data_IF_844063904465
#
_entry.id   IF_844063904465
#
_cell.length_a   1.000
_cell.length_b   1.000
_cell.length_c   1.000
_cell.angle_alpha   90.00
_cell.angle_beta   90.00
_cell.angle_gamma   90.00
#
_symmetry.space_group_name_H-M   'P 1'
#
loop_
_entity.id
_entity.type
_entity.pdbx_description
1 polymer ?
#
# COMPACT_ATOMS: atom_id res chain seq x y z
N UNK A 1 -74.08 5.21 13.13
CA UNK A 1 -72.96 3.77 12.70
C UNK A 1 -73.13 3.61 10.88
N UNK A 2 -72.70 4.65 10.71
CA UNK A 2 -72.41 4.49 9.03
C UNK A 2 -71.43 5.11 8.58
N UNK A 3 -70.30 5.42 9.02
CA UNK A 3 -69.46 6.57 8.45
C UNK A 3 -68.29 6.72 8.06
N UNK A 4 -67.37 5.34 8.41
CA UNK A 4 -65.94 4.89 8.18
C UNK A 4 -65.80 4.17 7.12
N UNK A 5 -66.20 4.85 5.51
CA UNK A 5 -65.91 3.47 3.96
C UNK A 5 -65.45 4.75 3.21
N UNK A 6 -64.60 5.72 3.95
CA UNK A 6 -63.48 6.38 2.82
C UNK A 6 -62.19 6.04 3.27
N UNK A 7 -61.96 4.28 3.27
CA UNK A 7 -60.58 4.11 2.75
C UNK A 7 -59.80 5.04 1.81
N UNK A 8 -58.90 5.92 2.32
CA UNK A 8 -58.09 6.17 1.41
C UNK A 8 -57.35 5.31 0.90
N UNK A 9 -57.16 4.95 -0.30
CA UNK A 9 -56.75 4.07 -1.27
C UNK A 9 -55.14 5.02 -1.33
N UNK A 10 -54.36 4.50 0.07
CA UNK A 10 -52.79 5.06 -0.36
C UNK A 10 -52.43 4.59 -2.27
N UNK A 11 -52.01 5.92 -2.92
CA UNK A 11 -51.96 5.69 -4.07
C UNK A 11 -50.26 5.30 -4.02
N UNK A 12 -49.77 3.81 -3.89
CA UNK A 12 -48.64 3.01 -4.53
C UNK A 12 -48.52 3.38 -5.65
N UNK A 13 -47.19 4.84 -5.39
CA UNK A 13 -46.22 5.60 -6.52
C UNK A 13 -45.77 4.45 -7.29
N UNK A 14 -45.58 3.72 -8.19
CA UNK A 14 -44.76 2.79 -8.81
C UNK A 14 -43.62 3.41 -9.35
N UNK A 15 -42.07 3.61 -8.67
CA UNK A 15 -41.30 3.33 -9.57
C UNK A 15 -41.65 3.15 -11.29
N UNK A 16 -41.33 4.25 -12.09
CA UNK A 16 -41.41 4.02 -13.00
C UNK A 16 -40.01 3.73 -14.01
N UNK A 17 -40.21 2.61 -15.29
CA UNK A 17 -39.13 1.96 -15.59
C UNK A 17 -38.01 3.15 -16.33
N UNK A 18 -38.85 4.25 -16.51
CA UNK A 18 -37.88 5.22 -17.28
C UNK A 18 -36.85 6.06 -15.76
N UNK A 19 -37.55 6.30 -14.96
CA UNK A 19 -36.82 6.82 -13.61
C UNK A 19 -35.85 6.25 -13.73
N UNK A 20 -35.91 4.62 -13.49
CA UNK A 20 -34.49 3.65 -13.38
C UNK A 20 -33.66 3.60 -14.32
N UNK A 21 -34.33 3.88 -15.65
CA UNK A 21 -33.30 4.28 -16.86
C UNK A 21 -32.22 4.98 -16.93
N UNK A 22 -32.76 6.10 -16.58
CA UNK A 22 -32.29 7.61 -16.48
C UNK A 22 -31.19 7.64 -15.33
N UNK A 23 -31.25 7.20 -14.12
CA UNK A 23 -30.52 6.84 -13.18
C UNK A 23 -29.21 5.87 -13.35
N UNK A 24 -29.78 4.61 -14.05
CA UNK A 24 -28.15 3.94 -14.49
C UNK A 24 -27.77 4.65 -15.08
N UNK A 25 -27.84 5.19 -16.56
CA UNK A 25 -27.18 6.18 -17.24
C UNK A 25 -26.17 6.82 -16.72
N UNK A 26 -27.03 7.81 -15.33
CA UNK A 26 -26.29 8.46 -14.82
C UNK A 26 -25.32 8.11 -14.19
N UNK A 27 -25.43 6.82 -13.36
CA UNK A 27 -24.46 6.07 -12.79
C UNK A 27 -23.17 5.55 -13.33
N UNK A 28 -24.02 4.56 -14.92
CA UNK A 28 -22.95 4.57 -15.84
C UNK A 28 -21.62 5.18 -16.39
N UNK A 29 -21.87 6.77 -16.78
CA UNK A 29 -21.55 7.70 -17.32
C UNK A 29 -20.10 8.26 -15.55
N UNK A 30 -20.48 8.20 -14.44
CA UNK A 30 -19.71 8.17 -13.42
C UNK A 30 -18.84 7.53 -12.93
N UNK A 31 -19.12 6.27 -12.83
CA UNK A 31 -18.54 5.10 -13.22
C UNK A 31 -17.15 4.90 -13.77
N UNK A 32 -17.89 5.32 -15.01
CA UNK A 32 -16.58 5.44 -16.56
C UNK A 32 -15.70 5.90 -16.25
N UNK A 33 -15.50 7.16 -15.24
CA UNK A 33 -15.09 7.74 -15.25
C UNK A 33 -13.84 7.98 -13.66
N UNK A 34 -14.52 7.51 -13.10
CA UNK A 34 -14.73 7.60 -11.30
C UNK A 34 -13.56 6.20 -11.32
N UNK A 35 -13.93 5.15 -12.17
CA UNK A 35 -13.12 3.40 -11.83
C UNK A 35 -11.48 3.78 -12.40
N UNK A 36 -10.69 4.63 -13.18
CA UNK A 36 -9.70 4.61 -13.84
C UNK A 36 -9.41 5.75 -13.08
N UNK A 37 -9.66 6.24 -12.87
CA UNK A 37 -8.95 7.52 -11.89
C UNK A 37 -8.71 7.23 -10.08
N UNK A 38 -10.06 6.19 -9.72
CA UNK A 38 -9.55 5.47 -8.13
C UNK A 38 -8.83 3.98 -8.55
N UNK A 39 -8.40 3.77 -9.31
CA UNK A 39 -7.52 2.50 -10.43
C UNK A 39 -6.40 3.23 -9.80
N UNK A 40 -5.87 4.27 -10.66
CA UNK A 40 -4.31 5.21 -10.81
C UNK A 40 -4.40 5.36 -9.07
N UNK A 41 -5.04 6.24 -8.40
CA UNK A 41 -5.09 6.33 -7.11
C UNK A 41 -4.58 5.25 -6.40
N UNK A 42 -5.16 4.30 -6.21
CA UNK A 42 -4.77 2.99 -5.40
C UNK A 42 -3.11 2.56 -6.15
N UNK A 43 -3.33 2.99 -6.77
CA UNK A 43 -1.83 2.51 -7.32
C UNK A 43 -0.13 3.38 -6.67
N UNK A 44 -0.95 4.37 -7.07
CA UNK A 44 -0.18 5.85 -6.53
C UNK A 44 0.20 5.51 -5.28
N UNK A 45 -1.01 5.18 -4.53
CA UNK A 45 -0.95 5.26 -2.95
C UNK A 45 0.10 3.89 -2.21
N UNK A 46 -0.23 2.79 -3.27
CA UNK A 46 0.86 1.54 -3.21
C UNK A 46 2.05 1.73 -2.77
N UNK A 47 2.66 2.37 -4.11
CA UNK A 47 4.11 2.87 -4.45
C UNK A 47 4.60 4.14 -3.29
N UNK A 48 3.73 5.04 -3.27
CA UNK A 48 4.31 5.51 -1.69
C UNK A 48 4.26 5.08 -0.49
N UNK A 49 3.57 3.63 -0.05
CA UNK A 49 3.46 2.78 0.59
C UNK A 49 5.08 2.29 0.80
N UNK A 50 5.29 1.87 -1.06
CA UNK A 50 6.76 1.00 -0.26
C UNK A 50 8.27 1.81 -0.44
N UNK A 51 7.49 2.97 -1.05
CA UNK A 51 8.90 4.16 -0.74
C UNK A 51 8.76 4.45 0.75
N UNK A 52 7.80 4.78 1.79
CA UNK A 52 7.57 4.81 3.05
C UNK A 52 8.14 3.83 3.87
N UNK A 53 8.28 2.38 3.77
CA UNK A 53 8.49 1.15 3.96
C UNK A 53 10.14 1.42 3.92
N UNK A 54 11.06 1.64 2.50
CA UNK A 54 11.87 1.42 2.60
C UNK A 54 12.82 2.69 3.32
N UNK A 55 12.28 3.77 3.27
CA UNK A 55 12.93 5.06 3.98
C UNK A 55 12.54 4.74 5.56
N UNK A 56 11.91 3.95 6.21
CA UNK A 56 11.57 3.54 7.49
C UNK A 56 12.39 2.55 7.98
N UNK A 57 12.50 1.64 6.95
CA UNK A 57 13.83 0.50 7.09
C UNK A 57 15.17 0.76 7.27
N UNK A 58 15.54 2.09 6.26
CA UNK A 58 16.84 2.88 6.23
C UNK A 58 16.92 3.34 7.79
N UNK A 59 16.54 4.25 8.11
CA UNK A 59 16.19 4.87 9.75
C UNK A 59 16.93 3.99 10.46
N UNK A 60 15.65 2.66 10.33
CA UNK A 60 16.53 1.69 11.57
C UNK A 60 17.79 0.61 11.29
N UNK A 61 17.92 0.49 10.50
CA UNK A 61 19.60 0.19 10.20
C UNK A 61 20.50 1.31 10.44
N UNK A 62 20.00 2.42 10.27
CA UNK A 62 21.02 3.62 10.58
C UNK A 62 21.13 3.76 11.98
N UNK A 63 19.87 3.61 13.04
CA UNK A 63 19.87 3.58 14.35
C UNK A 63 20.71 2.71 15.14
N UNK A 64 20.76 1.40 14.17
CA UNK A 64 21.30 0.81 14.64
C UNK A 64 22.95 0.93 15.14
N UNK A 65 23.36 1.20 13.59
CA UNK A 65 24.82 1.75 12.77
C UNK A 65 25.04 2.81 14.48
N UNK A 66 24.39 3.56 14.65
CA UNK A 66 24.23 4.72 15.23
C UNK A 66 24.95 4.20 17.00
N UNK A 67 24.39 3.32 17.71
CA UNK A 67 24.12 2.13 18.61
C UNK A 67 25.47 1.41 18.86
N UNK A 68 25.94 0.52 17.84
CA UNK A 68 26.75 -0.71 17.46
C UNK A 68 28.23 -0.31 16.13
N UNK A 69 28.44 0.90 16.15
CA UNK A 69 29.11 1.10 15.02
C UNK A 69 29.70 0.06 13.71
N UNK A 70 28.33 -0.76 13.66
CA UNK A 70 28.76 -1.42 12.58
C UNK A 70 26.85 -1.85 11.66
N UNK A 71 26.81 -2.50 10.93
CA UNK A 71 25.86 -2.77 10.21
C UNK A 71 25.06 -3.96 10.62
N UNK A 72 23.60 -3.85 10.99
CA UNK A 72 23.82 -5.34 11.55
C UNK A 72 23.97 -6.55 10.42
N UNK A 73 23.61 -7.73 11.36
CA UNK A 73 24.36 -8.56 9.78
C UNK A 73 23.02 -9.41 9.18
N UNK A 74 21.56 -9.07 9.47
CA UNK A 74 20.59 -9.18 8.78
C UNK A 74 19.77 -8.24 9.44
N UNK A 75 18.36 -8.24 8.24
CA UNK A 75 17.31 -7.96 8.43
C UNK A 75 16.02 -8.64 8.24
N UNK A 76 15.41 -8.25 8.95
CA UNK A 76 14.43 -9.20 8.95
C UNK A 76 12.76 -8.83 8.96
N UNK A 77 11.66 -9.40 8.44
CA UNK A 77 10.17 -8.87 8.86
C UNK A 77 9.49 -10.08 9.29
N UNK A 78 8.61 -9.80 10.55
CA UNK A 78 8.69 -10.47 11.84
C UNK A 78 7.03 -11.30 11.13
N UNK A 79 7.31 -12.68 11.45
CA UNK A 79 7.25 -12.73 13.25
C UNK A 79 7.74 -14.45 13.10
N UNK A 80 8.99 -13.82 14.14
CA UNK A 80 9.80 -14.97 13.95
C UNK A 80 11.04 -14.56 16.07
N UNK A 81 12.09 -15.20 16.18
CA UNK A 81 13.15 -15.26 17.11
C UNK A 81 13.89 -14.01 16.88
N UNK A 82 14.48 -13.24 17.20
CA UNK A 82 15.17 -11.50 16.95
C UNK A 82 16.10 -11.90 17.73
N UNK A 83 17.56 -11.53 17.12
CA UNK A 83 18.41 -10.72 18.23
C UNK A 83 18.38 -9.45 17.85
N UNK A 84 18.40 -8.57 19.19
CA UNK A 84 18.62 -7.30 18.91
C UNK A 84 20.06 -6.55 18.96
N UNK A 85 20.89 -7.35 19.04
CA UNK A 85 22.41 -6.97 18.98
C UNK A 85 23.04 -7.18 17.67
N UNK A 86 22.28 -8.06 16.66
CA UNK A 86 23.29 -8.71 15.35
C UNK A 86 21.59 -7.97 14.32
N UNK A 87 20.29 -8.34 14.76
CA UNK A 87 19.65 -7.82 13.74
C UNK A 87 18.85 -6.17 13.88
N UNK A 88 18.11 -6.35 12.47
CA UNK A 88 17.14 -5.12 12.78
C UNK A 88 16.01 -5.57 12.55
N UNK A 89 14.81 -5.27 12.99
CA UNK A 89 13.39 -5.56 12.55
C UNK A 89 13.02 -4.31 11.48
N UNK A 90 12.41 -4.88 10.07
CA UNK A 90 11.65 -3.64 9.53
C UNK A 90 10.31 -4.19 9.31
N UNK A 91 9.03 -3.69 10.27
CA UNK A 91 8.01 -3.30 9.72
C UNK A 91 7.86 -3.14 8.77
N UNK A 92 7.13 -4.06 7.48
CA UNK A 92 6.23 -3.21 6.21
C UNK A 92 4.94 -3.21 6.52
N UNK A 93 4.39 -2.63 5.67
CA UNK A 93 2.71 -2.30 5.14
C UNK A 93 2.48 -3.60 4.66
N UNK A 94 0.94 -3.62 4.88
CA UNK A 94 0.61 -4.85 4.43
C UNK A 94 0.39 -4.93 2.77
N UNK A 95 1.05 -6.04 2.43
CA UNK A 95 1.46 -6.42 0.96
C UNK A 95 2.53 -5.63 0.49
N UNK A 96 3.32 -5.18 1.21
CA UNK A 96 5.07 -5.17 1.36
C UNK A 96 5.87 -6.11 2.10
N UNK A 97 6.78 -6.64 1.19
CA UNK A 97 7.90 -7.42 2.17
C UNK A 97 9.24 -6.96 1.68
N UNK A 98 10.24 -7.14 2.66
CA UNK A 98 11.63 -6.74 2.60
C UNK A 98 12.10 -7.92 1.83
N UNK A 99 12.49 -7.72 0.82
CA UNK A 99 13.69 -8.77 -0.88
C UNK A 99 14.65 -8.99 -0.36
N UNK A 100 15.58 -7.68 0.15
CA UNK A 100 16.96 -8.04 -0.10
C UNK A 100 17.53 -6.87 1.17
N UNK A 101 18.67 -7.55 1.88
CA UNK A 101 19.75 -6.35 2.85
C UNK A 101 20.62 -6.89 2.32
N UNK A 102 21.29 -6.02 1.76
CA UNK A 102 23.61 -5.72 1.74
C UNK A 102 23.95 -4.75 2.24
N UNK A 103 25.13 -4.95 2.97
CA UNK A 103 25.94 -3.78 3.71
C UNK A 103 27.34 -3.68 3.00
N UNK A 104 28.67 -2.69 3.31
CA UNK A 104 29.90 -3.30 3.06
C UNK A 104 30.20 -2.32 4.21
N UNK A 105 30.33 -2.41 5.08
CA UNK A 105 30.68 -1.90 6.01
C UNK A 105 30.20 -0.01 6.24
N UNK A 106 30.49 0.48 5.04
CA UNK A 106 30.67 2.00 4.83
C UNK A 106 29.00 2.05 4.73
N UNK A 107 28.33 1.91 3.78
CA UNK A 107 27.06 1.74 3.30
C UNK A 107 26.07 0.57 3.03
N UNK A 108 24.89 0.70 3.24
CA UNK A 108 23.97 -0.63 2.63
C UNK A 108 23.13 -0.20 1.38
N UNK A 109 22.31 -1.55 1.19
CA UNK A 109 21.52 -1.49 0.50
C UNK A 109 20.09 -2.30 1.10
N UNK A 110 19.00 -1.46 1.38
CA UNK A 110 17.68 -2.50 1.50
C UNK A 110 16.86 -2.14 0.21
N UNK A 111 15.65 -3.31 0.20
CA UNK A 111 14.56 -2.97 -0.88
C UNK A 111 13.59 -3.77 -0.19
N UNK A 112 12.30 -3.22 -0.76
CA UNK A 112 10.74 -3.85 -0.61
C UNK A 112 10.07 -3.55 -1.53
N UNK A 113 9.07 -4.51 -1.33
CA UNK A 113 8.73 -4.96 -2.87
C UNK A 113 7.37 -4.82 -2.62
N UNK A 114 6.71 -4.80 -3.52
CA UNK A 114 5.16 -5.04 -3.32
C UNK A 114 4.90 -6.43 -3.53
N UNK A 115 4.34 -7.29 -2.59
CA UNK A 115 4.19 -8.75 -3.31
C UNK A 115 2.84 -8.97 -2.84
N UNK A 116 1.53 -7.88 -2.82
CA UNK A 116 0.67 -7.94 -3.44
C UNK A 116 -0.43 -6.78 -3.60
N UNK A 117 -1.54 -6.85 -4.31
CA UNK A 117 -1.98 -5.50 -4.55
C UNK A 117 -2.25 -4.64 -5.73
N UNK A 118 -2.03 -3.07 -5.77
CA UNK A 118 -2.00 -2.54 -7.14
C UNK A 118 -0.75 -2.57 -7.15
N UNK A 119 -0.13 -2.15 -6.62
CA UNK A 119 1.51 -1.81 -6.98
C UNK A 119 2.56 -3.05 -6.93
N UNK A 120 1.51 -4.51 -6.90
CA UNK A 120 1.86 -6.22 -7.19
C UNK A 120 3.31 -6.19 -8.62
N UNK A 121 4.64 -6.65 -7.85
CA UNK A 121 5.80 -6.53 -9.02
C UNK A 121 6.83 -4.52 -9.00
N UNK A 122 6.19 -4.23 -8.28
CA UNK A 122 7.00 -2.59 -7.95
C UNK A 122 7.77 -3.36 -6.79
N UNK A 123 9.04 -2.89 -7.22
CA UNK A 123 10.29 -2.65 -6.18
C UNK A 123 10.44 -1.01 -5.71
N UNK A 124 11.28 -0.71 -4.40
CA UNK A 124 12.02 -0.02 -4.17
C UNK A 124 12.77 0.09 -3.65
N UNK A 125 14.68 0.74 -3.70
CA UNK A 125 15.35 0.63 -3.04
C UNK A 125 16.07 1.58 -2.60
N UNK A 126 16.65 1.39 -1.06
CA UNK A 126 17.07 2.84 -0.64
C UNK A 126 18.86 1.92 -0.46
N UNK A 127 19.42 2.92 -0.94
CA UNK A 127 21.22 3.37 -1.15
C UNK A 127 21.04 4.30 -0.03
N UNK A 128 22.01 3.95 0.61
CA UNK A 128 22.48 4.80 1.61
C UNK A 128 24.11 5.51 0.95
N UNK A 129 24.62 5.20 0.05
CA UNK A 129 25.43 5.56 -0.21
C UNK A 129 25.48 6.36 -0.94
N UNK A 130 24.15 6.76 -2.17
CA UNK A 130 23.64 7.56 -2.76
C UNK A 130 22.04 8.47 -1.78
N UNK A 131 21.93 8.14 -0.97
CA UNK A 131 20.97 8.84 0.06
C UNK A 131 19.93 8.70 -0.38
N UNK A 132 19.65 8.02 -0.64
CA UNK A 132 17.44 8.01 -1.31
C UNK A 132 17.68 7.13 -1.12
N UNK A 133 15.93 6.82 -2.11
CA UNK A 133 15.50 5.73 -2.48
C UNK A 133 15.90 6.04 -3.86
N UNK A 134 15.66 4.67 -5.07
CA UNK A 134 15.79 4.68 -6.07
C UNK A 134 14.84 3.83 -6.46
N UNK A 135 14.92 4.10 -8.21
CA UNK A 135 13.94 3.81 -8.93
C UNK A 135 14.48 2.02 -8.77
N UNK A 136 13.50 0.55 -9.19
CA UNK A 136 13.99 -0.51 -8.84
C UNK A 136 15.22 -0.99 -9.78
N UNK A 137 16.23 -0.67 -8.98
CA UNK A 137 17.53 -1.37 -9.97
C UNK A 137 17.78 -2.50 -9.80
N UNK A 138 17.29 -3.01 -11.03
CA UNK A 138 17.28 -4.48 -11.11
C UNK A 138 18.38 -5.80 -11.07
N UNK A 139 19.06 -4.72 -10.51
CA UNK A 139 20.50 -5.89 -9.81
C UNK A 139 20.75 -5.47 -8.15
N UNK A 140 20.32 -4.55 -7.63
CA UNK A 140 20.62 -4.66 -5.94
C UNK A 140 20.20 -4.85 -4.99
N UNK A 141 19.36 -5.78 -5.45
CA UNK A 141 18.22 -6.84 -4.77
C UNK A 141 18.07 -8.01 -5.45
N UNK A 142 18.41 -8.82 -6.04
CA UNK A 142 18.62 -10.10 -6.69
C UNK A 142 19.33 -11.37 -5.66
#
# INVERSE_FOLDING_TARGET
>A
MFAQLLSARKKDEGFTLIELLVVVIIIGILAAIAIPVFLNQRESAAKASLTSDARNGAIEIETFFTANQAYPDAVIAAPGVFDPDTEVQVQTSANNAVTGYTDNATSFVFCVEASGGAAEGWSVTYDSATGGTQDPVDAACA
#
